data_IF_489946926093
#
_entry.id   IF_489946926093
#
_cell.length_a   1.000
_cell.length_b   1.000
_cell.length_c   1.000
_cell.angle_alpha   90.00
_cell.angle_beta   90.00
_cell.angle_gamma   90.00
#
_symmetry.space_group_name_H-M   'P 1'
#
loop_
_entity.id
_entity.type
_entity.pdbx_description
1 polymer ?
#
# COMPACT_ATOMS: atom_id res chain seq x y z
N UNK A 1 -5.28 2.93 -16.17
CA UNK A 1 -3.74 2.28 -15.80
C UNK A 1 -4.12 0.77 -16.20
N UNK A 2 -3.10 0.06 -16.72
CA UNK A 2 -3.53 -1.48 -17.01
C UNK A 2 -4.03 -2.38 -15.36
N UNK A 3 -4.77 -3.02 -16.09
CA UNK A 3 -4.77 -3.88 -14.64
C UNK A 3 -3.69 -4.83 -14.25
N UNK A 4 -2.63 -5.24 -15.24
CA UNK A 4 -1.54 -5.27 -14.51
C UNK A 4 -0.37 -4.21 -13.43
N UNK A 5 -0.39 -3.14 -13.65
CA UNK A 5 -0.14 -2.35 -12.69
C UNK A 5 -0.78 -2.50 -10.96
N UNK A 6 -2.14 -2.49 -11.37
CA UNK A 6 -2.91 -2.50 -9.94
C UNK A 6 -2.31 -4.17 -9.50
N UNK A 7 -2.23 -5.16 -10.07
CA UNK A 7 -1.43 -6.20 -9.94
C UNK A 7 -0.57 -6.01 -8.85
N UNK A 8 0.86 -5.56 -10.00
CA UNK A 8 2.22 -5.03 -9.24
C UNK A 8 2.20 -4.40 -7.95
N UNK A 9 1.36 -3.15 -8.16
CA UNK A 9 0.65 -2.42 -6.37
C UNK A 9 0.53 -3.25 -4.91
N UNK A 10 -0.49 -4.33 -6.13
CA UNK A 10 -1.35 -4.97 -4.71
C UNK A 10 -0.09 -5.84 -4.13
N UNK A 11 0.86 -6.45 -4.91
CA UNK A 11 1.70 -7.87 -4.30
C UNK A 11 2.73 -7.00 -3.31
N UNK A 12 3.74 -5.59 -3.65
CA UNK A 12 3.87 -4.93 -3.32
C UNK A 12 3.53 -4.45 -2.16
N UNK A 13 2.35 -3.92 -1.64
CA UNK A 13 1.71 -3.65 -0.67
C UNK A 13 1.78 -4.42 0.67
N UNK A 14 1.93 -6.01 0.10
CA UNK A 14 2.28 -7.16 0.91
C UNK A 14 3.60 -7.41 1.30
N UNK A 15 5.06 -6.99 0.79
CA UNK A 15 6.22 -6.75 0.52
C UNK A 15 6.70 -6.02 2.06
N UNK A 16 7.56 -6.90 2.96
CA UNK A 16 8.08 -6.35 3.77
C UNK A 16 9.51 -5.51 3.76
N UNK A 17 9.48 -4.01 3.51
CA UNK A 17 10.63 -3.59 3.07
C UNK A 17 11.45 -3.15 4.35
N UNK A 18 12.57 -4.07 4.66
CA UNK A 18 13.43 -3.45 5.61
C UNK A 18 14.29 -2.06 5.14
N UNK A 19 14.77 -2.34 4.18
CA UNK A 19 15.70 -0.96 4.00
C UNK A 19 14.80 -0.34 2.70
N UNK A 20 14.24 0.83 2.46
CA UNK A 20 13.80 1.77 1.18
C UNK A 20 14.81 1.79 0.37
N UNK A 21 16.19 1.93 0.47
CA UNK A 21 17.38 2.61 -0.34
C UNK A 21 18.04 1.19 -1.23
N UNK A 22 18.19 0.05 -0.47
CA UNK A 22 19.14 -0.92 -0.77
C UNK A 22 17.97 -1.68 -1.70
N UNK A 23 18.34 -1.60 -2.91
CA UNK A 23 17.44 -2.32 -4.52
C UNK A 23 17.79 -3.75 -4.42
N UNK A 24 18.54 -4.76 -3.61
CA UNK A 24 18.77 -5.99 -3.59
C UNK A 24 17.91 -6.35 -2.22
N UNK A 25 17.57 -5.35 -1.29
CA UNK A 25 17.15 -5.91 -0.27
C UNK A 25 15.24 -5.68 -0.57
N UNK A 26 15.09 -4.37 -1.64
CA UNK A 26 13.74 -4.12 -2.25
C UNK A 26 13.48 -5.40 -2.93
N UNK A 27 14.03 -6.35 -4.29
CA UNK A 27 14.13 -6.95 -4.88
C UNK A 27 13.58 -8.47 -4.23
N UNK A 28 14.59 -8.52 -3.01
CA UNK A 28 14.07 -9.82 -2.52
C UNK A 28 12.89 -10.02 -1.65
N UNK A 29 12.29 -8.51 -1.41
CA UNK A 29 11.42 -8.75 -0.71
C UNK A 29 10.21 -8.55 -1.59
N UNK A 30 9.82 -8.19 -2.63
CA UNK A 30 9.13 -8.14 -3.74
C UNK A 30 8.98 -10.00 -4.35
N UNK A 31 10.04 -10.69 -4.63
CA UNK A 31 10.14 -12.15 -4.65
C UNK A 31 9.28 -12.57 -4.04
N UNK A 32 9.20 -12.41 -2.71
CA UNK A 32 8.84 -13.30 -1.87
C UNK A 32 7.17 -13.62 -1.94
N UNK A 33 6.82 -11.84 -2.17
CA UNK A 33 4.62 -11.76 -2.52
C UNK A 33 4.67 -11.76 -4.05
N UNK A 34 5.72 -11.96 -5.36
CA UNK A 34 5.48 -12.17 -6.86
C UNK A 34 6.46 -12.53 -7.40
N UNK A 35 6.36 -13.17 -8.62
CA UNK A 35 7.61 -13.59 -9.56
C UNK A 35 8.82 -12.90 -10.06
N UNK A 36 9.76 -13.06 -10.14
CA UNK A 36 11.21 -12.40 -10.22
C UNK A 36 10.63 -11.44 -11.65
N UNK A 37 10.50 -11.57 -12.25
CA UNK A 37 10.00 -10.84 -13.73
C UNK A 37 9.13 -9.37 -13.33
N UNK A 38 7.89 -10.14 -12.36
CA UNK A 38 6.86 -8.91 -11.69
C UNK A 38 7.80 -8.11 -10.45
N UNK A 39 8.71 -8.71 -9.98
CA UNK A 39 9.43 -7.73 -9.05
C UNK A 39 10.78 -6.72 -9.80
N UNK A 40 10.84 -7.44 -11.10
CA UNK A 40 12.24 -6.50 -12.08
C UNK A 40 11.19 -5.01 -12.61
N UNK A 41 9.93 -5.90 -12.91
CA UNK A 41 8.81 -4.55 -13.62
C UNK A 41 8.82 -3.35 -12.72
N UNK A 42 8.00 -3.85 -11.18
CA UNK A 42 7.78 -2.97 -10.25
C UNK A 42 9.12 -1.96 -10.02
N UNK A 43 10.63 -2.74 -9.91
CA UNK A 43 11.46 -1.86 -9.56
C UNK A 43 12.29 -0.82 -10.39
N UNK A 44 11.63 -1.60 -11.87
CA UNK A 44 12.03 -0.60 -12.97
C UNK A 44 10.82 0.62 -13.51
N UNK A 45 9.49 0.21 -12.54
CA UNK A 45 8.40 1.18 -13.33
C UNK A 45 8.31 2.37 -12.21
N UNK A 46 8.48 1.92 -10.56
CA UNK A 46 8.45 2.32 -9.41
C UNK A 46 9.57 2.87 -8.73
N UNK A 47 9.54 3.57 -7.60
CA UNK A 47 10.22 3.94 -6.86
C UNK A 47 9.85 4.11 -5.41
N UNK A 48 10.58 3.39 -4.25
CA UNK A 48 9.62 3.36 -3.23
C UNK A 48 10.44 4.40 -2.30
N UNK A 49 9.15 4.87 -1.83
CA UNK A 49 9.58 6.57 -1.13
C UNK A 49 9.67 6.46 0.39
N UNK A 50 8.82 5.83 0.83
CA UNK A 50 8.72 5.17 2.18
C UNK A 50 7.86 4.06 2.70
N UNK A 51 8.41 3.08 3.63
CA UNK A 51 7.82 1.93 4.43
C UNK A 51 7.53 2.02 5.54
N UNK A 52 6.34 1.74 5.84
CA UNK A 52 5.82 1.46 7.53
C UNK A 52 5.91 0.11 7.47
N UNK A 53 6.42 -0.96 8.17
CA UNK A 53 6.31 -2.15 8.39
C UNK A 53 5.16 -2.81 9.59
N UNK A 54 4.15 -3.82 9.29
CA UNK A 54 3.46 -3.88 10.42
C UNK A 54 3.43 -3.33 11.70
N UNK A 55 2.46 -2.57 11.69
CA UNK A 55 2.13 -1.62 13.02
C UNK A 55 1.70 -3.00 13.96
N UNK A 56 1.58 -3.00 15.39
CA UNK A 56 1.34 -3.53 16.38
C UNK A 56 -0.40 -4.26 15.87
N UNK A 57 -1.14 -3.09 15.35
CA UNK A 57 -2.41 -3.04 15.13
C UNK A 57 -2.70 -3.61 13.33
N UNK A 58 -1.33 -4.06 13.10
CA UNK A 58 -1.62 -5.29 11.78
C UNK A 58 -1.64 -4.36 10.52
N UNK A 59 -1.46 -2.75 10.71
CA UNK A 59 -1.37 -1.80 9.65
C UNK A 59 0.23 -1.86 8.88
N UNK A 60 0.18 -2.21 7.47
CA UNK A 60 1.47 -1.82 6.92
C UNK A 60 0.81 -0.68 5.69
N UNK A 61 1.87 0.18 5.41
CA UNK A 61 1.95 1.13 4.68
C UNK A 61 2.90 1.26 3.60
N UNK A 62 2.91 1.72 2.37
CA UNK A 62 4.13 1.78 1.24
C UNK A 62 3.80 2.53 0.24
N UNK A 63 4.49 3.75 0.37
CA UNK A 63 4.81 5.05 -0.35
C UNK A 63 5.90 4.61 -2.20
N UNK A 64 4.95 4.78 -2.84
CA UNK A 64 5.47 4.36 -4.32
C UNK A 64 5.60 5.52 -4.99
N UNK A 65 6.50 5.91 -5.93
CA UNK A 65 6.29 6.84 -7.00
C UNK A 65 6.38 6.47 -8.83
N UNK A 66 5.51 6.23 -9.90
CA UNK A 66 5.82 6.13 -10.34
C UNK A 66 7.32 6.74 -11.35
N UNK A 67 8.16 6.25 -11.46
CA UNK A 67 9.28 7.30 -12.01
C UNK A 67 9.07 7.82 -13.06
N UNK A 68 8.32 7.12 -14.48
CA UNK A 68 8.10 7.71 -15.98
C UNK A 68 7.30 9.04 -15.50
N UNK A 69 5.66 8.83 -14.83
CA UNK A 69 4.64 9.98 -14.53
C UNK A 69 4.80 10.49 -13.64
N UNK A 70 6.01 10.32 -12.58
CA UNK A 70 5.60 11.00 -10.89
C UNK A 70 4.68 10.69 -10.59
N UNK A 71 3.74 10.45 -10.89
CA UNK A 71 2.41 9.92 -9.67
C UNK A 71 2.83 8.85 -8.51
N UNK A 72 2.48 9.78 -7.86
CA UNK A 72 2.41 8.83 -6.64
C UNK A 72 1.42 8.07 -5.90
N UNK A 73 1.83 7.03 -5.49
CA UNK A 73 0.75 5.97 -4.28
C UNK A 73 1.55 5.94 -3.61
N UNK A 74 -0.23 5.60 -2.71
CA UNK A 74 0.00 5.25 -1.42
C UNK A 74 -0.41 3.76 -1.26
N UNK A 75 0.13 2.68 -0.82
CA UNK A 75 0.13 1.44 -1.12
C UNK A 75 -1.07 0.89 0.63
N UNK A 76 -1.97 0.78 0.92
CA UNK A 76 -2.50 0.23 2.15
C UNK A 76 -2.49 -1.66 2.43
N UNK A 77 -1.87 -1.96 2.72
CA UNK A 77 -2.58 -3.86 3.09
C UNK A 77 -4.03 -3.58 3.99
N UNK A 78 -4.47 -4.65 3.40
CA UNK A 78 -5.64 -4.64 4.19
C UNK A 78 -5.57 -6.20 5.28
N UNK A 79 -6.07 -6.28 6.15
CA UNK A 79 -6.31 -6.82 6.78
C UNK A 79 -7.23 -8.48 7.10
N UNK A 80 -6.70 -9.51 7.16
CA UNK A 80 -8.00 -10.36 7.20
C UNK A 80 -8.88 -10.51 8.29
N UNK A 81 -10.11 -9.88 8.23
CA UNK A 81 -11.30 -9.77 9.32
C UNK A 81 -11.17 -11.00 10.22
N UNK A 82 -10.59 -10.58 11.33
CA UNK A 82 -10.93 -11.85 12.53
C UNK A 82 -11.96 -11.11 13.05
N UNK A 83 -12.92 -11.92 13.19
CA UNK A 83 -14.68 -11.75 14.15
C UNK A 83 -15.29 -10.70 13.80
N UNK A 84 -16.45 -11.24 13.23
CA UNK A 84 -17.86 -10.33 12.62
C UNK A 84 -17.97 -9.72 14.23
N UNK A 85 -17.99 -9.34 14.53
CA UNK A 85 -18.70 -8.78 16.65
C UNK A 85 -17.72 -7.12 16.52
N UNK A 86 -18.98 -6.58 15.95
CA UNK A 86 -18.99 -4.53 15.87
C UNK A 86 -19.29 -4.00 14.76
N UNK A 87 -20.93 -4.40 14.21
CA UNK A 87 -20.96 -3.45 12.72
C UNK A 87 -21.81 -2.20 13.23
N UNK A 88 -21.34 -1.47 14.56
CA UNK A 88 -21.79 -0.38 14.75
C UNK A 88 -21.31 1.01 14.05
N UNK A 89 -20.16 0.35 13.62
CA UNK A 89 -19.64 2.14 12.68
C UNK A 89 -20.03 2.03 11.34
N UNK A 90 -20.82 1.38 10.52
CA UNK A 90 -20.77 0.93 8.97
C UNK A 90 -20.30 2.38 7.96
N UNK A 91 -20.09 3.34 8.19
CA UNK A 91 -19.91 4.27 7.19
C UNK A 91 -18.46 4.24 7.14
N UNK A 92 -17.66 3.87 7.77
CA UNK A 92 -16.13 4.09 7.45
C UNK A 92 -15.41 2.74 7.03
N UNK A 93 -16.01 1.29 7.16
CA UNK A 93 -15.82 -0.12 6.73
C UNK A 93 -16.10 0.01 5.29
N UNK A 94 -16.85 0.61 4.90
CA UNK A 94 -17.99 0.72 3.76
C UNK A 94 -16.98 1.19 2.72
N UNK A 95 -16.49 2.21 3.18
CA UNK A 95 -15.97 3.49 2.39
C UNK A 95 -14.57 2.82 2.18
N UNK A 96 -13.55 2.33 3.48
CA UNK A 96 -12.17 2.21 3.38
C UNK A 96 -12.17 0.73 3.13
N UNK A 97 -12.26 -0.04 3.69
CA UNK A 97 -12.80 -1.87 3.65
C UNK A 97 -11.53 -1.85 5.07
N UNK A 98 -10.97 -0.79 5.64
CA UNK A 98 -10.15 -0.75 7.15
C UNK A 98 -10.72 -0.61 8.82
N UNK A 99 -10.22 -1.44 9.47
CA UNK A 99 -10.64 -1.57 11.02
C UNK A 99 -9.91 0.06 11.71
N UNK A 100 -10.97 0.85 12.37
CA UNK A 100 -10.99 2.13 12.83
C UNK A 100 -9.47 2.40 13.18
N UNK A 101 -8.19 1.78 13.83
CA UNK A 101 -7.19 2.23 14.35
C UNK A 101 -6.10 1.96 13.34
N UNK A 102 -6.29 0.97 12.37
CA UNK A 102 -6.02 0.79 11.28
C UNK A 102 -5.84 2.41 10.40
N UNK A 103 -7.48 2.64 10.52
CA UNK A 103 -7.45 4.02 9.67
C UNK A 103 -6.53 5.15 9.92
N UNK A 104 -6.44 5.39 11.44
CA UNK A 104 -5.63 6.20 12.35
C UNK A 104 -3.96 6.11 12.29
N UNK A 105 -3.61 4.75 12.01
CA UNK A 105 -2.20 4.35 11.59
C UNK A 105 -2.25 4.80 10.47
N UNK A 106 -3.18 4.50 9.34
CA UNK A 106 -2.96 5.00 8.09
C UNK A 106 -2.91 6.86 7.65
N UNK A 107 -3.79 7.54 8.41
CA UNK A 107 -3.97 8.80 8.46
C UNK A 107 -2.22 9.03 8.70
N UNK A 108 -2.16 8.75 10.09
CA UNK A 108 -1.01 9.24 10.64
C UNK A 108 0.36 9.23 9.65
N UNK A 109 0.34 8.20 9.02
CA UNK A 109 1.54 7.68 8.37
C UNK A 109 1.35 8.89 6.86
N UNK A 110 0.17 8.99 6.30
CA UNK A 110 0.01 10.16 5.42
C UNK A 110 0.52 11.26 5.86
N UNK A 111 0.07 11.84 6.50
CA UNK A 111 0.27 12.92 7.17
C UNK A 111 1.52 13.32 7.86
N UNK A 112 2.26 12.36 8.32
CA UNK A 112 3.81 12.02 8.70
C UNK A 112 4.28 12.27 7.06
N UNK A 113 4.13 11.40 6.01
CA UNK A 113 4.67 11.73 4.75
C UNK A 113 4.06 12.48 4.11
N UNK A 114 3.17 13.65 4.32
CA UNK A 114 3.64 15.54 4.33
C UNK A 114 4.06 15.79 4.75
N UNK A 115 3.87 16.05 5.97
CA UNK A 115 4.90 17.16 6.73
C UNK A 115 6.84 16.84 6.48
N UNK A 116 6.94 15.31 6.17
CA UNK A 116 8.00 15.26 5.71
C UNK A 116 8.58 15.68 4.62
N UNK A 117 7.75 15.84 3.32
CA UNK A 117 7.67 16.21 2.33
C UNK A 117 7.87 15.28 1.51
N UNK A 118 7.67 13.91 1.97
CA UNK A 118 7.61 12.42 0.68
C UNK A 118 6.56 12.59 -0.22
N UNK A 119 5.77 13.52 0.41
CA UNK A 119 4.19 13.88 -0.55
C UNK A 119 4.24 15.40 -0.93
N UNK A 120 4.41 15.50 -2.05
CA UNK A 120 3.92 16.93 -2.68
C UNK A 120 3.26 16.92 -3.76
N UNK A 121 1.81 17.14 -3.11
CA UNK A 121 0.71 17.32 -4.11
C UNK A 121 -0.18 15.82 -3.95
N UNK A 122 -0.98 15.95 -5.05
CA UNK A 122 -1.70 14.85 -5.03
C UNK A 122 -1.11 13.26 -5.08
N UNK A 123 -1.76 12.48 -4.30
CA UNK A 123 -1.41 10.97 -4.77
C UNK A 123 -2.95 10.10 -4.52
N UNK A 124 -2.22 8.87 -5.39
CA UNK A 124 -3.61 7.77 -5.28
C UNK A 124 -3.62 6.85 -4.35
N UNK A 125 -4.43 6.60 -3.51
CA UNK A 125 -4.45 5.61 -2.26
C UNK A 125 -4.91 4.35 -3.21
N UNK A 126 -4.84 3.32 -2.50
CA UNK A 126 -4.24 1.75 -3.17
C UNK A 126 -4.57 1.21 -1.86
N UNK A 127 -5.74 0.34 -1.67
CA UNK A 127 -5.90 -0.41 -1.13
C UNK A 127 -6.35 -1.75 -1.28
N UNK A 128 -5.62 -3.08 -0.91
CA UNK A 128 -5.94 -4.12 -1.37
C UNK A 128 -5.73 -5.17 -0.46
N UNK A 129 -7.07 -5.71 -0.48
CA UNK A 129 -7.70 -7.35 0.41
C UNK A 129 -7.43 -8.07 -0.29
N UNK A 130 -6.49 -9.13 0.85
CA UNK A 130 -6.20 -10.51 0.11
C UNK A 130 -7.22 -11.42 -0.79
N UNK A 131 -8.42 -11.25 0.09
CA UNK A 131 -9.65 -11.78 -0.33
C UNK A 131 -10.47 -10.63 -0.33
N UNK A 132 -10.59 -10.31 -2.14
CA UNK A 132 -11.96 -10.22 -2.68
C UNK A 132 -11.29 -9.01 -3.51
N UNK A 133 -11.73 -9.71 -5.17
CA UNK A 133 -11.25 -9.17 -6.52
C UNK A 133 -12.39 -7.74 -6.55
N UNK A 134 -11.73 -6.75 -7.11
CA UNK A 134 -12.40 -5.60 -7.74
C UNK A 134 -13.18 -4.85 -7.03
N UNK A 135 -12.91 -3.94 -6.31
CA UNK A 135 -13.22 -2.59 -6.34
C UNK A 135 -12.57 -1.28 -6.65
N UNK A 136 -12.67 -0.60 -7.58
CA UNK A 136 -12.65 0.38 -7.94
C UNK A 136 -13.37 1.97 -7.68
N UNK A 137 -12.71 2.13 -6.93
CA UNK A 137 -13.24 3.76 -6.47
C UNK A 137 -13.19 5.12 -7.31
N UNK A 138 -13.82 5.65 -8.26
CA UNK A 138 -13.73 7.21 -8.60
C UNK A 138 -13.95 7.84 -7.50
N UNK A 139 -13.22 8.57 -6.91
CA UNK A 139 -13.29 10.19 -6.26
C UNK A 139 -13.88 11.18 -7.38
#
# INVERSE_FOLDING_TARGET
MSNDNMALLAAASYADFKDVKDSNSLQKALIREMPEAQAEKFTNTYELIAHKTNTSNGYSGTIVKNKKTNEMFVLHRGTEVKTGADWLEDGILVTTGLPYRQLMDAKAFVDENIRNGNIKGNFINVGYKKYEVDHKFNI
#
